data_IF_878383418784
#
_entry.id   IF_878383418784
#
_cell.length_a   1.000
_cell.length_b   1.000
_cell.length_c   1.000
_cell.angle_alpha   90.00
_cell.angle_beta   90.00
_cell.angle_gamma   90.00
#
_symmetry.space_group_name_H-M   'P 1'
#
loop_
_entity.id
_entity.type
_entity.pdbx_description
1 polymer ?
#
# COMPACT_ATOMS: atom_id res chain seq x y z
N UNK A 1 67.04 18.17 27.89
CA UNK A 1 66.74 18.15 26.18
C UNK A 1 65.76 17.25 25.30
N UNK A 2 66.63 16.08 26.08
CA UNK A 2 65.93 14.75 25.61
C UNK A 2 64.05 14.77 26.00
N UNK A 3 63.53 15.68 27.15
CA UNK A 3 62.07 15.37 27.23
C UNK A 3 61.33 16.70 26.06
N UNK A 4 61.95 17.62 26.02
CA UNK A 4 61.57 18.35 24.46
C UNK A 4 61.46 17.98 23.56
N UNK A 5 62.58 16.89 22.90
CA UNK A 5 62.83 16.27 21.36
C UNK A 5 61.41 15.04 21.95
N UNK A 6 61.40 14.33 23.21
CA UNK A 6 60.27 13.37 23.23
C UNK A 6 58.50 14.11 22.97
N UNK A 7 58.12 15.55 23.92
CA UNK A 7 57.40 16.13 23.53
C UNK A 7 57.21 16.27 21.89
N UNK A 8 57.60 17.10 20.93
CA UNK A 8 57.62 17.21 19.86
C UNK A 8 57.24 15.94 19.55
N UNK A 9 57.82 14.94 19.20
CA UNK A 9 57.27 14.20 18.40
C UNK A 9 56.26 13.15 18.65
N UNK A 10 55.82 13.35 20.06
CA UNK A 10 54.61 13.01 20.72
C UNK A 10 53.04 13.91 19.97
N UNK A 11 53.89 15.38 20.05
CA UNK A 11 52.46 16.55 19.21
C UNK A 11 52.54 16.12 17.79
N UNK A 12 53.53 16.00 16.71
CA UNK A 12 53.74 15.87 15.51
C UNK A 12 52.77 14.15 15.45
N UNK A 13 53.67 13.34 16.06
CA UNK A 13 52.38 12.18 16.25
C UNK A 13 50.57 12.20 15.87
N UNK A 14 50.52 13.25 16.89
CA UNK A 14 49.43 13.47 17.17
C UNK A 14 48.78 14.18 16.09
N UNK A 15 49.07 14.92 15.39
CA UNK A 15 48.66 15.77 14.65
C UNK A 15 48.68 15.01 13.00
N UNK A 16 49.40 14.24 12.90
CA UNK A 16 49.42 13.40 11.68
C UNK A 16 48.52 12.23 12.06
N UNK A 17 48.28 11.94 13.11
CA UNK A 17 46.94 11.06 13.42
C UNK A 17 45.61 12.03 13.23
N UNK A 18 45.33 13.19 13.67
CA UNK A 18 44.60 14.14 13.46
C UNK A 18 43.86 14.48 12.21
N UNK A 19 45.21 15.04 11.28
CA UNK A 19 44.80 15.19 9.68
C UNK A 19 44.51 13.79 9.49
N UNK A 20 44.97 12.35 9.51
CA UNK A 20 44.23 11.30 8.81
C UNK A 20 42.67 11.12 9.20
N UNK A 21 42.33 11.42 10.37
CA UNK A 21 40.72 11.30 10.68
C UNK A 21 39.94 12.13 10.29
N UNK A 22 40.47 13.36 10.59
CA UNK A 22 39.45 14.69 9.73
C UNK A 22 39.85 14.34 8.21
N UNK A 23 40.52 13.53 7.48
CA UNK A 23 40.45 13.20 5.75
C UNK A 23 39.29 12.13 6.28
N UNK A 24 39.40 11.39 6.44
CA UNK A 24 38.26 10.21 6.78
C UNK A 24 37.24 10.44 7.35
N UNK A 25 37.08 11.31 7.77
CA UNK A 25 35.60 11.99 8.61
C UNK A 25 35.28 12.61 7.43
N UNK A 26 35.92 13.65 6.81
CA UNK A 26 35.59 14.47 5.19
C UNK A 26 35.06 13.72 3.76
N UNK A 27 35.48 11.99 3.78
CA UNK A 27 35.58 11.13 2.85
C UNK A 27 33.73 11.06 3.05
N UNK A 28 33.76 10.52 4.36
CA UNK A 28 32.47 9.51 5.01
C UNK A 28 31.49 10.44 4.72
N UNK A 29 31.69 11.90 5.42
CA UNK A 29 30.30 12.89 5.43
C UNK A 29 29.88 12.97 3.48
N UNK A 30 30.90 13.21 2.73
CA UNK A 30 31.22 13.38 0.91
C UNK A 30 30.19 12.04 0.77
N UNK A 31 30.67 11.11 1.34
CA UNK A 31 29.92 9.49 0.44
C UNK A 31 28.79 9.77 1.24
N UNK A 32 27.99 10.06 2.55
CA UNK A 32 26.43 10.16 2.70
C UNK A 32 25.94 10.91 2.54
N UNK A 33 26.91 12.08 2.35
CA UNK A 33 25.85 13.71 1.40
C UNK A 33 25.75 13.06 0.06
N UNK A 34 26.49 12.09 -0.99
CA UNK A 34 26.43 11.73 -2.42
C UNK A 34 25.57 10.79 -2.06
N UNK A 35 25.01 9.76 -1.44
CA UNK A 35 24.08 8.81 -1.30
C UNK A 35 22.81 9.45 -0.81
N UNK A 36 22.43 10.50 -0.03
CA UNK A 36 21.29 11.30 0.26
C UNK A 36 20.94 11.80 -1.33
N UNK A 37 21.61 12.67 -1.97
CA UNK A 37 21.39 13.05 -3.06
C UNK A 37 21.32 12.28 -3.72
N UNK A 38 21.69 11.14 -4.36
CA UNK A 38 21.24 10.51 -5.02
C UNK A 38 19.63 9.83 -5.02
N UNK A 39 19.18 9.29 -3.52
CA UNK A 39 17.80 9.34 -3.18
C UNK A 39 17.24 10.12 -3.54
N UNK A 40 17.11 11.48 -3.22
CA UNK A 40 16.52 12.77 -3.36
C UNK A 40 16.11 12.74 -4.86
N UNK A 41 17.43 12.26 -5.69
CA UNK A 41 17.11 12.46 -7.45
C UNK A 41 16.11 11.31 -7.58
N UNK A 42 16.45 10.28 -6.89
CA UNK A 42 15.11 9.42 -7.61
C UNK A 42 13.47 10.23 -6.84
N UNK A 43 13.80 10.24 -5.83
CA UNK A 43 12.38 10.28 -5.34
C UNK A 43 11.69 11.75 -5.98
N UNK A 44 12.63 12.84 -6.23
CA UNK A 44 11.99 13.83 -7.09
C UNK A 44 11.83 13.80 -8.76
N UNK A 45 12.37 12.94 -9.20
CA UNK A 45 12.30 12.83 -10.78
C UNK A 45 11.81 11.35 -10.85
N UNK A 46 12.00 9.85 -10.58
CA UNK A 46 12.18 8.97 -10.74
C UNK A 46 10.27 8.25 -9.97
N UNK A 47 10.48 8.69 -9.00
CA UNK A 47 8.93 8.25 -8.31
C UNK A 47 7.51 8.73 -8.87
N UNK A 48 7.75 9.87 -9.67
CA UNK A 48 6.50 10.14 -9.88
C UNK A 48 6.14 9.88 -11.36
N UNK A 49 7.90 9.40 -11.98
CA UNK A 49 7.45 8.68 -13.73
C UNK A 49 6.98 7.53 -13.51
N UNK A 50 8.01 6.50 -12.92
CA UNK A 50 7.44 5.54 -12.55
C UNK A 50 6.18 4.54 -13.01
N UNK A 51 5.52 5.40 -12.17
CA UNK A 51 3.95 4.47 -12.16
C UNK A 51 2.90 4.86 -13.63
N UNK A 52 3.74 5.73 -14.39
CA UNK A 52 3.51 5.95 -15.68
C UNK A 52 3.76 5.61 -17.03
N UNK A 53 4.85 4.81 -16.16
CA UNK A 53 5.74 4.38 -17.70
C UNK A 53 5.13 2.93 -17.99
N UNK A 54 5.15 3.22 -19.33
CA UNK A 54 4.37 2.72 -20.47
C UNK A 54 4.98 0.86 -20.54
N UNK A 55 5.14 -0.51 -20.09
CA UNK A 55 5.46 -1.57 -19.98
C UNK A 55 6.07 -2.12 -20.87
N UNK A 56 6.85 -1.07 -21.96
CA UNK A 56 7.70 -1.57 -23.23
C UNK A 56 9.37 -1.06 -22.83
N UNK A 57 10.13 -2.09 -23.12
CA UNK A 57 11.51 -1.92 -22.74
C UNK A 57 12.34 -1.02 -22.86
N UNK A 58 11.74 0.25 -22.56
CA UNK A 58 12.39 1.53 -22.86
C UNK A 58 13.06 1.95 -21.59
N UNK A 59 14.29 1.54 -21.23
CA UNK A 59 15.09 2.97 -20.08
C UNK A 59 14.64 4.33 -20.74
N UNK A 60 14.55 5.11 -19.97
CA UNK A 60 14.01 6.20 -20.37
C UNK A 60 15.32 6.87 -19.05
N UNK A 61 16.40 7.61 -19.57
CA UNK A 61 17.04 8.86 -18.96
C UNK A 61 15.91 10.08 -18.31
N UNK A 62 15.96 10.44 -17.32
CA UNK A 62 15.23 10.99 -17.13
C UNK A 62 16.36 12.36 -17.00
N UNK A 63 17.30 12.67 -15.87
CA UNK A 63 18.21 13.06 -16.08
C UNK A 63 19.52 12.86 -16.77
N UNK A 64 20.34 13.48 -17.29
CA UNK A 64 21.79 13.25 -18.30
C UNK A 64 22.91 13.64 -17.24
N UNK A 65 24.06 12.70 -17.99
CA UNK A 65 25.76 12.80 -17.16
C UNK A 65 25.73 14.62 -17.07
N UNK A 66 25.48 15.27 -17.16
CA UNK A 66 24.95 17.05 -16.92
C UNK A 66 24.74 17.47 -15.29
N UNK A 67 23.70 16.51 -14.82
CA UNK A 67 22.88 17.15 -13.26
C UNK A 67 22.78 17.60 -13.35
N UNK A 68 21.72 17.57 -12.08
CA UNK A 68 21.19 19.27 -11.86
C UNK A 68 21.61 19.17 -10.35
N UNK A 69 21.92 20.28 -9.55
CA UNK A 69 22.11 20.59 -8.44
C UNK A 69 20.96 20.49 -7.39
N UNK A 70 21.47 19.73 -6.30
CA UNK A 70 20.79 19.81 -5.12
C UNK A 70 20.30 21.02 -4.58
N UNK A 71 21.04 21.49 -4.20
CA UNK A 71 20.76 22.97 -3.69
C UNK A 71 21.71 23.37 -2.89
N UNK A 72 22.22 24.95 -2.52
CA UNK A 72 22.93 25.23 -1.64
C UNK A 72 23.37 24.99 -0.30
N UNK A 73 23.90 25.52 0.62
CA UNK A 73 23.89 25.56 2.00
C UNK A 73 23.83 27.10 2.03
N UNK A 74 23.66 27.71 3.76
CA UNK A 74 23.30 28.78 4.19
C UNK A 74 24.49 29.97 4.18
N UNK A 75 25.77 29.03 3.20
CA UNK A 75 27.11 30.01 2.81
C UNK A 75 26.82 30.33 1.29
N UNK A 76 26.05 29.78 0.41
CA UNK A 76 25.96 30.00 -1.05
C UNK A 76 26.54 28.57 -1.50
N UNK A 77 27.68 27.48 -0.93
CA UNK A 77 28.10 26.57 -1.15
C UNK A 77 27.29 25.57 -1.92
N UNK A 78 26.95 25.13 -2.69
CA UNK A 78 26.49 23.54 -3.70
C UNK A 78 26.87 22.19 -2.98
N UNK A 79 25.67 21.84 -2.40
CA UNK A 79 25.42 20.62 -1.73
C UNK A 79 25.76 19.40 -1.89
N UNK A 80 25.84 19.40 -3.75
CA UNK A 80 25.99 18.51 -4.65
C UNK A 80 25.23 18.57 -5.66
N UNK A 81 25.25 17.52 -6.91
CA UNK A 81 24.38 17.34 -7.59
C UNK A 81 24.00 15.49 -7.86
N UNK A 82 22.90 15.57 -8.37
CA UNK A 82 22.44 14.05 -9.22
C UNK A 82 22.59 14.13 -10.62
N UNK A 83 22.78 12.80 -10.69
CA UNK A 83 23.02 13.00 -12.50
C UNK A 83 22.34 11.60 -12.85
N UNK A 84 22.52 10.80 -14.10
CA UNK A 84 22.26 9.76 -14.63
C UNK A 84 20.86 9.48 -14.10
N UNK A 85 20.00 9.75 -14.06
CA UNK A 85 18.34 9.52 -13.40
C UNK A 85 17.77 8.64 -14.44
N UNK A 86 17.96 7.16 -14.10
CA UNK A 86 17.38 5.96 -15.78
C UNK A 86 16.09 5.59 -14.63
N UNK A 87 15.12 5.38 -15.40
CA UNK A 87 14.71 4.58 -15.02
C UNK A 87 14.24 3.16 -16.25
N UNK A 88 13.50 2.33 -16.07
CA UNK A 88 13.29 1.11 -16.79
C UNK A 88 12.19 -0.18 -16.01
N UNK A 89 11.78 -0.76 -16.81
CA UNK A 89 10.97 -2.02 -16.42
C UNK A 89 11.68 -3.45 -16.60
N UNK A 90 11.80 -4.17 -16.10
CA UNK A 90 12.07 -5.42 -16.06
C UNK A 90 11.05 -6.50 -15.74
N UNK A 91 11.67 -7.55 -16.23
CA UNK A 91 10.87 -8.89 -15.70
C UNK A 91 11.64 -9.35 -14.68
N UNK A 92 10.34 -9.47 -13.21
CA UNK A 92 10.91 -10.46 -12.34
C UNK A 92 11.36 -11.81 -13.03
N UNK A 93 12.07 -11.91 -11.95
CA UNK A 93 12.64 -13.63 -12.11
C UNK A 93 11.57 -14.73 -12.01
N UNK A 94 11.14 -15.53 -12.88
CA UNK A 94 10.07 -16.80 -12.56
C UNK A 94 8.96 -16.11 -12.44
N UNK A 95 8.26 -14.77 -12.93
CA UNK A 95 7.52 -14.22 -12.80
C UNK A 95 6.79 -13.65 -14.05
N UNK A 96 5.72 -13.74 -14.08
CA UNK A 96 4.82 -12.56 -15.62
C UNK A 96 4.82 -11.45 -14.76
N UNK A 97 5.52 -10.53 -13.74
CA UNK A 97 5.18 -9.35 -13.35
C UNK A 97 6.60 -8.74 -13.76
N UNK A 98 6.04 -7.25 -14.19
CA UNK A 98 6.91 -6.41 -14.89
C UNK A 98 7.64 -5.60 -13.48
N UNK A 99 8.71 -5.60 -13.26
CA UNK A 99 9.02 -4.66 -11.88
C UNK A 99 9.61 -3.48 -12.92
N UNK A 100 9.25 -2.27 -12.08
CA UNK A 100 10.02 -0.86 -12.28
C UNK A 100 11.22 -0.62 -11.85
N UNK A 101 12.09 -0.26 -12.20
CA UNK A 101 13.59 0.24 -11.38
C UNK A 101 13.40 1.33 -12.05
N UNK A 102 15.14 2.16 -11.09
CA UNK A 102 14.87 3.44 -11.25
C UNK A 102 16.66 3.29 -10.73
N UNK A 103 17.46 4.05 -11.53
CA UNK A 103 18.57 4.60 -10.94
C UNK A 103 19.13 5.68 -10.77
N UNK A 104 20.13 6.25 -9.66
CA UNK A 104 20.29 7.18 -9.54
C UNK A 104 21.80 7.92 -9.12
N UNK A 105 22.89 8.35 -9.44
CA UNK A 105 23.94 8.74 -8.62
C UNK A 105 23.75 10.11 -8.32
N UNK A 106 24.19 10.44 -6.70
CA UNK A 106 24.99 11.73 -6.62
C UNK A 106 25.78 12.03 -6.95
N UNK A 107 26.34 12.99 -6.81
CA UNK A 107 28.14 13.89 -6.59
C UNK A 107 28.12 14.81 -5.94
N UNK A 108 29.58 14.78 -4.82
CA UNK A 108 29.53 15.68 -3.98
C UNK A 108 31.21 15.78 -3.88
N UNK A 109 31.59 17.28 -4.20
CA UNK A 109 32.84 17.31 -4.40
C UNK A 109 33.25 18.47 -2.68
N UNK A 110 34.45 17.60 -2.62
CA UNK A 110 35.24 18.49 -1.20
C UNK A 110 36.73 18.70 -1.41
N UNK A 111 36.86 19.60 -0.70
CA UNK A 111 38.51 19.96 -0.37
C UNK A 111 39.23 19.22 0.74
N UNK A 112 40.21 18.40 -0.22
CA UNK A 112 40.95 17.50 0.85
C UNK A 112 41.98 19.11 1.88
N UNK A 113 42.60 18.63 2.83
CA UNK A 113 43.61 19.79 3.81
C UNK A 113 44.78 19.83 2.60
N UNK A 114 44.81 19.68 1.41
CA UNK A 114 46.20 19.74 0.44
C UNK A 114 45.59 20.74 -0.28
N UNK A 115 44.25 21.04 -0.48
CA UNK A 115 43.95 21.85 -1.55
C UNK A 115 43.70 20.94 -3.04
N UNK A 116 43.39 19.47 -2.62
CA UNK A 116 42.94 19.15 -3.93
C UNK A 116 41.53 18.54 -3.70
N UNK A 117 40.92 19.01 -4.73
CA UNK A 117 39.03 18.49 -4.82
C UNK A 117 38.57 17.50 -5.41
N UNK A 118 38.40 16.58 -4.53
CA UNK A 118 38.21 15.14 -4.32
C UNK A 118 36.65 15.14 -4.76
N UNK A 119 36.11 14.08 -6.11
CA UNK A 119 34.57 14.19 -6.66
C UNK A 119 34.05 13.02 -5.71
N UNK A 120 33.15 12.49 -5.18
CA UNK A 120 32.40 11.43 -4.44
C UNK A 120 31.55 11.07 -5.17
N UNK A 121 31.14 9.88 -5.56
CA UNK A 121 29.97 9.61 -6.35
C UNK A 121 28.95 8.16 -5.80
N UNK A 122 27.94 8.52 -5.53
CA UNK A 122 27.14 6.89 -5.13
C UNK A 122 25.77 7.15 -6.15
N UNK A 123 25.67 5.73 -6.39
CA UNK A 123 24.67 5.19 -6.93
C UNK A 123 23.18 4.77 -5.80
N UNK A 124 21.93 4.91 -5.65
CA UNK A 124 21.22 4.60 -5.10
C UNK A 124 20.39 3.71 -6.31
N UNK A 125 19.39 3.26 -6.09
CA UNK A 125 18.96 2.34 -6.87
C UNK A 125 17.04 2.31 -6.31
N UNK A 126 16.06 2.29 -6.60
CA UNK A 126 14.81 2.21 -6.35
C UNK A 126 13.88 1.18 -7.43
N UNK A 127 13.43 0.00 -6.66
CA UNK A 127 12.77 -0.86 -7.05
C UNK A 127 11.22 -1.17 -6.90
N UNK A 128 10.31 -1.04 -7.89
CA UNK A 128 8.94 -0.84 -7.56
C UNK A 128 8.17 -2.56 -8.05
N UNK A 129 7.47 -3.47 -7.45
CA UNK A 129 6.49 -4.47 -7.90
C UNK A 129 5.17 -3.80 -8.13
N UNK A 130 4.28 -3.56 -9.13
CA UNK A 130 3.09 -3.16 -9.19
C UNK A 130 2.07 -4.41 -8.22
N UNK A 131 1.32 -3.57 -7.12
CA UNK A 131 0.25 -5.04 -6.79
C UNK A 131 -1.01 -4.27 -7.25
N UNK A 132 -1.93 -4.78 -7.66
CA UNK A 132 -2.98 -5.19 -7.78
C UNK A 132 -4.10 -5.53 -7.43
N UNK A 133 -5.39 -5.55 -8.17
CA UNK A 133 -6.36 -6.34 -7.47
C UNK A 133 -6.12 -8.13 -8.24
N UNK A 134 -5.23 -8.04 -9.07
CA UNK A 134 -5.29 -9.26 -10.27
C UNK A 134 -4.26 -10.31 -9.31
N UNK A 135 -4.47 -10.15 -8.58
CA UNK A 135 -3.53 -10.83 -7.67
C UNK A 135 -4.16 -11.99 -6.90
N UNK A 136 -5.93 -11.08 -6.31
CA UNK A 136 -6.43 -11.77 -6.02
C UNK A 136 -7.80 -12.21 -6.66
N UNK A 137 -8.09 -13.47 -6.79
CA UNK A 137 -9.59 -14.08 -6.92
C UNK A 137 -10.52 -13.35 -6.45
N UNK A 138 -10.29 -13.13 -4.93
CA UNK A 138 -11.34 -12.71 -4.00
C UNK A 138 -10.80 -11.69 -3.07
N UNK A 139 -11.20 -10.46 -2.78
CA UNK A 139 -10.84 -9.04 -1.83
C UNK A 139 -11.76 -8.59 -1.19
N UNK A 140 -11.73 -8.64 -0.14
CA UNK A 140 -12.65 -7.71 0.56
C UNK A 140 -12.28 -7.06 2.06
N UNK A 141 -12.71 -6.32 1.98
CA UNK A 141 -12.37 -5.28 3.07
C UNK A 141 -13.44 -5.55 4.33
N UNK A 142 -14.78 -5.22 4.54
CA UNK A 142 -15.06 -5.67 5.63
C UNK A 142 -16.67 -5.67 4.77
N UNK A 143 -17.23 -6.87 4.85
CA UNK A 143 -18.55 -7.41 4.22
C UNK A 143 -19.97 -7.39 4.81
N UNK A 144 -19.88 -6.20 5.53
CA UNK A 144 -21.70 -6.17 5.76
C UNK A 144 -22.94 -6.50 4.59
N UNK A 145 -23.88 -6.76 5.19
CA UNK A 145 -25.07 -7.14 3.64
C UNK A 145 -25.32 -5.79 3.78
N UNK A 146 -25.64 -6.28 2.11
CA UNK A 146 -25.58 -4.82 1.43
C UNK A 146 -27.29 -5.10 0.73
N UNK A 147 -28.38 -5.21 0.59
CA UNK A 147 -29.75 -4.68 -0.45
C UNK A 147 -30.57 -5.72 0.37
N UNK A 148 -31.81 -5.62 -0.20
CA UNK A 148 -33.16 -6.79 0.23
C UNK A 148 -33.28 -8.14 -0.22
N UNK A 149 -32.78 -8.87 0.55
CA UNK A 149 -32.52 -10.17 0.45
C UNK A 149 -31.26 -11.30 0.52
N UNK A 150 -29.91 -10.00 0.82
CA UNK A 150 -28.97 -10.28 0.80
C UNK A 150 -28.65 -10.98 2.37
N UNK A 151 -28.02 -12.35 2.57
CA UNK A 151 -27.35 -12.61 3.09
C UNK A 151 -26.71 -11.81 4.45
N UNK A 152 -26.56 -12.05 5.48
CA UNK A 152 -25.61 -11.35 6.62
C UNK A 152 -24.31 -11.02 6.23
N UNK A 153 -23.96 -12.12 5.38
CA UNK A 153 -22.05 -12.32 5.17
C UNK A 153 -22.11 -13.06 4.06
N UNK A 154 -21.06 -12.81 3.08
CA UNK A 154 -20.70 -13.41 2.24
C UNK A 154 -19.88 -15.00 2.75
N UNK A 155 -20.66 -15.94 2.07
CA UNK A 155 -20.81 -17.32 2.10
C UNK A 155 -20.28 -18.14 1.18
N UNK A 156 -19.29 -18.64 1.65
CA UNK A 156 -18.35 -20.08 0.43
C UNK A 156 -19.15 -21.55 0.70
N UNK A 157 -19.64 -21.73 -0.36
CA UNK A 157 -19.91 -22.91 -0.32
C UNK A 157 -19.13 -24.02 -0.91
N UNK A 158 -19.56 -25.53 -0.57
CA UNK A 158 -19.08 -26.81 -0.87
C UNK A 158 -18.60 -27.34 -1.97
N UNK A 159 -19.38 -26.41 -3.38
CA UNK A 159 -19.16 -26.28 -4.44
C UNK A 159 -18.06 -25.21 -5.12
N UNK A 160 -17.66 -24.36 -4.31
CA UNK A 160 -16.70 -22.87 -4.62
C UNK A 160 -15.07 -23.61 -4.65
N UNK A 161 -14.66 -23.40 -5.36
CA UNK A 161 -13.60 -23.88 -6.16
C UNK A 161 -12.64 -22.66 -6.47
N UNK A 162 -11.88 -21.75 -5.28
CA UNK A 162 -11.32 -20.87 -5.59
C UNK A 162 -9.60 -21.48 -6.06
N UNK A 163 -9.45 -20.80 -7.41
CA UNK A 163 -7.97 -20.59 -8.19
C UNK A 163 -7.08 -19.94 -7.86
N UNK A 164 -7.02 -18.68 -7.16
CA UNK A 164 -6.88 -17.96 -6.92
C UNK A 164 -6.62 -17.30 -5.65
N UNK A 165 -5.32 -16.24 -5.26
CA UNK A 165 -5.47 -15.60 -3.89
C UNK A 165 -6.63 -15.10 -3.29
N UNK A 166 -7.05 -15.60 -1.77
CA UNK A 166 -8.55 -15.02 -1.28
C UNK A 166 -7.88 -14.11 0.08
N UNK A 167 -8.21 -13.22 0.03
CA UNK A 167 -8.07 -12.00 1.07
C UNK A 167 -9.41 -11.59 1.36
N UNK A 168 -9.24 -11.22 3.17
CA UNK A 168 -10.38 -10.57 3.41
C UNK A 168 -9.90 -10.24 4.95
N UNK A 169 -10.62 -8.40 4.74
CA UNK A 169 -9.86 -8.48 6.16
C UNK A 169 -11.24 -8.33 7.34
N UNK A 170 -12.24 -8.80 7.16
CA UNK A 170 -13.37 -8.57 7.51
C UNK A 170 -13.05 -9.46 8.96
N UNK A 171 -13.28 -9.28 10.35
CA UNK A 171 -13.23 -10.03 11.39
C UNK A 171 -14.00 -11.50 11.47
N UNK A 172 -14.78 -11.43 10.58
CA UNK A 172 -15.54 -13.15 10.21
C UNK A 172 -15.80 -13.22 9.29
N UNK A 173 -15.53 -14.87 8.43
CA UNK A 173 -15.36 -15.71 7.39
C UNK A 173 -16.73 -16.43 7.39
N UNK A 174 -17.51 -17.04 6.76
CA UNK A 174 -18.55 -17.69 6.85
C UNK A 174 -18.35 -18.75 5.72
N UNK A 175 -18.82 -20.22 6.29
CA UNK A 175 -18.85 -21.18 5.51
C UNK A 175 -20.32 -21.78 5.55
N UNK A 176 -20.46 -22.41 4.51
CA UNK A 176 -21.82 -22.76 4.00
C UNK A 176 -21.91 -24.32 5.38
N UNK A 177 -23.46 -24.30 5.51
CA UNK A 177 -24.10 -25.63 6.30
C UNK A 177 -23.45 -26.65 5.19
N UNK A 178 -23.46 -26.43 3.97
CA UNK A 178 -23.79 -27.20 3.01
C UNK A 178 -22.12 -27.84 2.48
N UNK A 179 -21.10 -27.40 2.99
CA UNK A 179 -19.88 -28.09 3.38
C UNK A 179 -19.31 -26.85 2.81
N UNK A 180 -18.20 -27.16 2.35
CA UNK A 180 -16.35 -25.89 2.28
C UNK A 180 -15.87 -26.09 1.13
N UNK A 181 -15.25 -24.61 0.66
CA UNK A 181 -14.75 -24.56 -0.04
C UNK A 181 -13.58 -24.86 -0.69
N UNK A 182 -12.90 -25.65 -1.97
CA UNK A 182 -11.95 -25.99 -2.30
C UNK A 182 -11.21 -24.91 -2.71
N UNK A 183 -10.09 -24.90 -1.73
CA UNK A 183 -9.10 -23.50 -2.37
C UNK A 183 -7.84 -24.53 -2.93
N UNK A 184 -7.03 -23.90 -4.47
CA UNK A 184 -5.92 -24.01 -4.63
C UNK A 184 -5.06 -23.21 -4.31
N UNK A 185 -4.86 -21.90 -3.73
CA UNK A 185 -4.11 -21.23 -3.11
C UNK A 185 -4.06 -20.70 -2.19
N UNK A 186 -3.43 -19.90 -1.33
CA UNK A 186 -3.37 -19.49 -0.45
C UNK A 186 -4.60 -18.71 0.43
N UNK A 187 -5.25 -18.84 1.09
CA UNK A 187 -6.43 -17.62 2.08
C UNK A 187 -5.44 -16.78 3.07
N UNK A 188 -5.77 -15.80 2.88
CA UNK A 188 -5.29 -14.33 3.79
C UNK A 188 -6.23 -13.77 4.72
N UNK A 189 -5.76 -13.44 6.27
CA UNK A 189 -6.83 -12.82 6.92
C UNK A 189 -6.51 -12.13 7.53
N UNK A 190 -6.92 -11.15 8.21
CA UNK A 190 -6.93 -10.04 9.37
C UNK A 190 -7.25 -10.69 10.88
N UNK A 191 -6.07 -10.45 11.58
CA UNK A 191 -6.64 -10.43 12.95
C UNK A 191 -6.96 -9.48 13.35
N UNK A 192 -8.29 -9.51 14.76
CA UNK A 192 -8.58 -11.42 14.88
C UNK A 192 -9.68 -11.76 13.80
N UNK A 193 -9.33 -12.95 13.80
CA UNK A 193 -10.49 -13.92 13.02
C UNK A 193 -11.84 -14.87 14.02
N UNK A 194 -12.70 -14.66 13.47
CA UNK A 194 -13.86 -15.76 13.33
C UNK A 194 -14.10 -16.50 12.46
N UNK A 195 -14.69 -17.51 12.54
CA UNK A 195 -15.29 -18.70 11.69
C UNK A 195 -16.58 -18.72 12.04
N UNK A 196 -17.49 -18.51 11.03
CA UNK A 196 -19.20 -18.74 11.28
C UNK A 196 -19.53 -19.41 10.51
N UNK A 197 -20.50 -20.81 10.69
CA UNK A 197 -21.47 -21.74 9.77
C UNK A 197 -20.59 -23.13 10.02
N UNK A 198 -20.36 -23.70 9.16
CA UNK A 198 -19.77 -25.31 9.11
C UNK A 198 -18.04 -25.36 9.34
N UNK A 199 -17.86 -25.16 10.55
CA UNK A 199 -16.40 -25.04 10.68
C UNK A 199 -15.59 -26.56 10.97
N UNK A 200 -16.02 -27.53 10.40
CA UNK A 200 -15.81 -29.08 10.26
C UNK A 200 -14.49 -28.86 9.37
N UNK A 201 -14.65 -28.61 8.42
CA UNK A 201 -13.54 -28.13 7.32
C UNK A 201 -12.25 -27.53 7.66
N UNK A 202 -12.22 -26.84 8.54
CA UNK A 202 -10.79 -26.13 8.79
C UNK A 202 -9.61 -26.77 9.06
N UNK A 203 -9.73 -28.21 9.47
CA UNK A 203 -8.97 -29.11 9.42
C UNK A 203 -8.01 -29.20 8.33
N UNK A 204 -9.39 -29.62 7.02
CA UNK A 204 -8.81 -30.36 5.52
C UNK A 204 -8.62 -29.24 4.88
N UNK A 205 -8.35 -27.84 5.47
CA UNK A 205 -7.31 -26.37 4.38
C UNK A 205 -6.39 -26.79 4.81
N UNK A 206 -5.55 -27.42 4.22
CA UNK A 206 -4.49 -27.52 4.23
C UNK A 206 -3.03 -27.80 2.77
N UNK A 207 -2.34 -26.96 2.92
CA UNK A 207 -1.60 -27.65 1.57
C UNK A 207 -0.97 -29.01 1.10
N UNK A 208 0.25 -28.91 0.02
CA UNK A 208 0.52 -30.29 -0.17
C UNK A 208 1.57 -30.89 0.59
N UNK A 209 1.75 -29.93 1.59
CA UNK A 209 2.72 -30.43 2.96
C UNK A 209 2.21 -30.62 4.02
N UNK A 210 0.59 -30.45 4.24
CA UNK A 210 -0.20 -30.64 5.49
C UNK A 210 -0.04 -29.77 6.36
N UNK A 211 0.38 -28.60 5.82
CA UNK A 211 0.29 -26.85 6.61
C UNK A 211 -0.54 -26.22 6.26
N UNK A 212 -1.20 -25.90 7.21
CA UNK A 212 -2.65 -24.82 7.05
C UNK A 212 -2.16 -23.38 5.98
N UNK A 213 -3.85 -23.76 5.06
CA UNK A 213 -3.33 -22.73 4.00
C UNK A 213 -3.99 -21.43 4.42
N UNK A 214 -4.11 -21.47 5.72
CA UNK A 214 -4.56 -19.82 6.23
C UNK A 214 -3.55 -19.17 6.83
N UNK A 215 -3.51 -17.81 6.78
CA UNK A 215 -2.53 -16.95 6.82
C UNK A 215 -2.95 -15.79 7.18
N UNK A 216 -2.63 -15.66 8.77
CA UNK A 216 -2.96 -14.23 9.35
C UNK A 216 -1.89 -13.39 9.19
N UNK A 217 -2.51 -12.29 8.33
CA UNK A 217 -1.88 -11.02 7.49
C UNK A 217 -2.37 -9.68 8.19
N UNK A 218 -1.72 -8.53 8.30
CA UNK A 218 -2.27 -7.09 8.46
C UNK A 218 -3.04 -6.72 7.50
N UNK A 219 -4.10 -5.84 8.04
CA UNK A 219 -5.34 -5.44 7.34
C UNK A 219 -4.80 -4.83 6.17
N UNK A 220 -5.46 -5.14 4.96
CA UNK A 220 -5.00 -5.09 3.47
C UNK A 220 -5.64 -3.75 3.35
N UNK A 221 -4.78 -2.72 3.14
CA UNK A 221 -5.83 -1.22 2.20
C UNK A 221 -5.74 -0.80 1.05
N UNK A 222 -6.72 -1.16 0.74
CA UNK A 222 -7.44 -0.77 -0.70
C UNK A 222 -8.28 0.59 -1.13
N UNK A 223 -7.43 1.59 -2.15
CA UNK A 223 -6.60 1.99 -2.95
C UNK A 223 -5.13 2.21 -1.74
N UNK A 224 -4.23 2.17 -2.48
CA UNK A 224 -2.84 2.37 -1.33
C UNK A 224 -2.97 3.49 -0.22
N UNK A 225 -3.58 4.78 -1.19
CA UNK A 225 -3.84 5.89 -0.34
C UNK A 225 -4.79 5.80 0.56
N UNK A 226 -4.99 6.19 1.91
CA UNK A 226 -5.99 6.35 2.63
C UNK A 226 -7.18 7.33 2.11
N UNK A 227 -7.19 7.50 0.73
CA UNK A 227 -7.98 8.31 0.24
C UNK A 227 -9.66 8.33 0.50
N UNK A 228 -9.71 7.00 0.82
CA UNK A 228 -11.44 6.66 1.52
C UNK A 228 -11.68 6.73 2.59
N UNK A 229 -10.72 6.45 3.58
CA UNK A 229 -10.47 6.75 5.32
C UNK A 229 -10.91 8.58 5.36
N UNK A 230 -10.20 9.09 4.09
CA UNK A 230 -9.97 10.94 3.98
C UNK A 230 -10.98 11.20 3.76
N UNK A 231 -12.07 10.53 2.70
CA UNK A 231 -13.57 10.69 2.05
C UNK A 231 -13.97 10.93 3.46
N UNK A 232 -14.23 9.37 3.96
CA UNK A 232 -14.90 9.02 4.97
C UNK A 232 -15.08 10.00 6.46
N UNK A 233 -13.48 10.66 7.03
CA UNK A 233 -13.16 11.19 8.22
C UNK A 233 -13.77 12.89 7.94
N UNK A 234 -13.89 12.97 6.31
CA UNK A 234 -14.02 14.33 6.02
C UNK A 234 -15.84 14.48 5.54
N UNK A 235 -16.39 12.94 5.52
CA UNK A 235 -18.34 13.53 4.92
C UNK A 235 -18.65 13.94 5.93
N UNK A 236 -19.18 15.07 5.65
CA UNK A 236 -19.98 15.82 6.06
C UNK A 236 -21.79 14.97 6.52
N UNK A 237 -22.10 13.95 6.22
CA UNK A 237 -23.21 12.95 6.03
C UNK A 237 -23.21 11.85 5.75
N UNK A 238 -23.17 10.96 6.98
CA UNK A 238 -22.58 9.10 6.39
C UNK A 238 -24.06 9.06 7.13
N UNK A 239 -24.11 8.19 5.84
CA UNK A 239 -25.61 7.29 5.71
C UNK A 239 -25.49 5.86 6.17
N UNK A 240 -26.02 5.22 6.73
CA UNK A 240 -25.78 3.97 7.57
C UNK A 240 -26.96 2.82 6.95
N UNK A 241 -26.63 1.93 6.17
CA UNK A 241 -27.20 0.93 5.32
C UNK A 241 -28.60 0.55 6.01
N UNK A 242 -28.56 0.52 7.45
CA UNK A 242 -29.78 0.43 8.33
C UNK A 242 -30.30 1.59 8.29
N UNK A 243 -30.15 2.89 7.94
CA UNK A 243 -30.93 4.16 8.02
C UNK A 243 -31.63 4.54 6.65
N UNK A 244 -33.04 4.67 7.21
CA UNK A 244 -33.90 5.56 6.06
C UNK A 244 -33.27 6.63 5.63
N UNK A 245 -33.09 7.17 4.23
CA UNK A 245 -32.90 8.13 4.26
C UNK A 245 -34.17 9.33 3.41
N UNK A 246 -34.27 10.38 4.30
CA UNK A 246 -35.29 11.22 3.96
C UNK A 246 -34.12 12.51 3.80
N UNK A 247 -33.98 13.29 3.10
CA UNK A 247 -33.51 14.39 2.93
C UNK A 247 -34.09 15.65 2.15
N UNK A 248 -35.36 15.69 3.15
CA UNK A 248 -36.14 16.87 2.81
C UNK A 248 -36.18 17.70 4.55
N UNK A 249 -35.98 18.95 4.82
CA UNK A 249 -35.95 19.88 6.13
C UNK A 249 -37.84 19.77 6.21
N UNK A 250 -38.45 19.17 7.41
CA UNK A 250 -39.97 18.88 7.47
C UNK A 250 -40.36 18.07 6.88
N UNK A 251 -39.97 16.83 6.23
CA UNK A 251 -40.76 15.92 5.82
C UNK A 251 -40.22 14.47 6.50
N UNK A 252 -41.25 14.29 7.04
CA UNK A 252 -41.08 12.59 7.28
C UNK A 252 -40.90 11.75 6.07
N UNK A 253 -39.71 10.80 6.03
CA UNK A 253 -39.73 9.54 5.09
C UNK A 253 -40.91 8.93 5.12
N UNK A 254 -41.48 8.45 4.22
CA UNK A 254 -42.62 7.56 3.89
C UNK A 254 -42.30 6.44 2.85
N UNK A 255 -42.09 4.90 3.53
CA UNK A 255 -42.05 4.15 2.49
C UNK A 255 -43.01 4.10 1.70
N UNK A 256 -42.93 4.01 0.13
CA UNK A 256 -44.21 3.31 -0.96
C UNK A 256 -43.56 1.89 -1.20
N UNK A 257 -44.85 1.40 -0.71
CA UNK A 257 -45.34 -0.36 -1.11
C UNK A 257 -45.74 -0.22 -2.42
N UNK A 258 -45.35 -0.67 -3.66
CA UNK A 258 -45.63 -1.74 -5.00
C UNK A 258 -46.26 -3.01 -4.56
N UNK A 259 -47.49 -3.00 -4.96
CA UNK A 259 -47.81 -4.91 -5.55
C UNK A 259 -47.69 -4.62 -7.07
N UNK A 260 -47.10 -5.54 -7.62
CA UNK A 260 -47.23 -5.87 -8.68
C UNK A 260 -47.50 -6.89 -9.21
N UNK A 261 -48.77 -7.44 -9.49
CA UNK A 261 -49.39 -8.79 -10.26
C UNK A 261 -49.32 -8.51 -11.84
N UNK A 262 -48.50 -9.81 -12.48
CA UNK A 262 -48.47 -10.45 -13.50
C UNK A 262 -49.19 -11.04 -14.14
N UNK A 263 -50.01 -10.95 -14.83
CA UNK A 263 -50.66 -11.31 -15.46
C UNK A 263 -50.43 -13.03 -16.84
N UNK A 264 -50.76 -14.00 -16.67
CA UNK A 264 -50.51 -14.96 -17.91
C UNK A 264 -50.52 -14.66 -19.29
N UNK A 265 -51.03 -13.50 -19.72
CA UNK A 265 -51.26 -12.90 -21.46
C UNK A 265 -50.18 -11.94 -21.62
N UNK A 266 -48.79 -11.46 -20.55
CA UNK A 266 -47.89 -10.82 -20.94
C UNK A 266 -47.71 -9.31 -19.93
N UNK A 267 -48.77 -9.53 -19.21
CA UNK A 267 -48.82 -7.63 -18.79
C UNK A 267 -48.51 -7.42 -17.52
N UNK A 268 -48.94 -6.89 -16.67
CA UNK A 268 -49.08 -6.22 -15.37
C UNK A 268 -49.94 -5.12 -14.78
N UNK A 269 -50.49 -5.89 -13.34
CA UNK A 269 -50.73 -4.24 -12.64
C UNK A 269 -50.04 -3.82 -11.69
N UNK A 270 -49.76 -2.90 -11.22
CA UNK A 270 -49.50 -2.25 -10.55
C UNK A 270 -50.32 -1.52 -9.26
N UNK A 271 -50.26 -1.42 -8.19
CA UNK A 271 -50.77 -0.74 -6.91
C UNK A 271 -50.17 -0.40 -6.14
N UNK A 272 -49.97 1.15 -5.80
CA UNK A 272 -49.00 1.53 -4.91
C UNK A 272 -49.69 2.43 -3.87
N UNK A 273 -49.18 1.82 -2.72
CA UNK A 273 -49.84 2.49 -1.33
C UNK A 273 -49.08 2.66 -0.47
N UNK A 274 -49.20 3.99 0.45
CA UNK A 274 -47.63 4.65 1.33
C UNK A 274 -48.35 3.27 2.71
N UNK A 275 -46.65 2.94 2.78
CA UNK A 275 -46.27 1.99 4.21
C UNK A 275 -47.10 2.84 5.14
N UNK A 276 -48.00 2.05 5.94
CA UNK A 276 -48.19 2.65 6.85
C UNK A 276 -47.70 1.51 8.38
N UNK A 277 -46.89 1.91 9.19
CA UNK A 277 -46.10 1.20 10.22
C UNK A 277 -47.33 1.06 11.14
N UNK A 278 -47.44 -0.48 11.07
CA UNK A 278 -48.79 -0.95 12.20
C UNK A 278 -48.57 -0.36 13.81
N UNK A 279 -49.55 0.15 14.18
CA UNK A 279 -49.56 0.37 15.59
C UNK A 279 -48.85 -0.62 16.31
N UNK A 280 -47.59 -0.48 17.10
CA UNK A 280 -47.19 -1.06 17.89
C UNK A 280 -47.62 -0.53 19.40
N UNK A 281 -48.24 -2.00 19.78
CA UNK A 281 -49.08 -1.95 21.51
C UNK A 281 -47.73 -1.89 21.70
N UNK A 282 -47.40 -0.72 22.72
CA UNK A 282 -46.84 -0.67 24.24
C UNK A 282 -47.27 -2.18 24.97
N UNK A 283 -46.62 -2.74 25.33
CA UNK A 283 -47.36 -3.55 26.86
C UNK A 283 -46.96 -2.98 27.68
N UNK A 284 -48.36 -1.98 28.10
CA UNK A 284 -48.29 -1.44 29.29
C UNK A 284 -49.16 -0.25 29.48
N UNK A 285 -50.21 0.31 28.56
CA UNK A 285 -51.08 1.21 29.41
C UNK A 285 -52.20 0.67 28.87
N UNK A 286 -53.39 0.31 30.55
CA UNK A 286 -54.85 -0.12 30.29
C UNK A 286 -55.39 1.12 29.85
#
# INVERSE_FOLDING_TARGET
MIFAFVSMLITVAYLGSSSTINSQERFRFAEITAQYIAEAGLNKEAADYLPYMGGDDVITTLVNETGVDFGEDTQGNSLGKYKNVLCGTQLAENSTHTEFYALSTGEVSYETPNGNEIIVERTASLIMTPMGFEEFMYFTNDEAPFGPNAGPTVNFGGSDVLEGRVHTNSPTITFSNYGCPTFLDRLSVTEPISYGGDTGCLNDLVDDNDESIIDTVSTIVYPPDNSANILIANANRTFTADELITFAPNKKDTLIMTEIEFIETGGYYATRWWYLIPPVLNDGTQ
#
